data_IF_547062191667
#
_entry.id   IF_547062191667
#
_cell.length_a   1.000
_cell.length_b   1.000
_cell.length_c   1.000
_cell.angle_alpha   90.00
_cell.angle_beta   90.00
_cell.angle_gamma   90.00
#
_symmetry.space_group_name_H-M   'P 1'
#
loop_
_entity.id
_entity.type
_entity.pdbx_description
1 polymer ?
#
# COMPACT_ATOMS: atom_id res chain seq x y z
N UNK A 1 -18.43 6.61 11.63
CA UNK A 1 -17.24 6.21 11.74
C UNK A 1 -16.30 5.54 10.82
N UNK A 2 -15.08 6.24 10.45
CA UNK A 2 -14.15 5.11 9.68
C UNK A 2 -13.69 3.97 9.88
N UNK A 3 -14.22 3.21 8.63
CA UNK A 3 -13.76 1.83 9.17
C UNK A 3 -12.05 1.41 9.44
N UNK A 4 -11.95 0.69 10.30
CA UNK A 4 -10.73 -0.08 10.08
C UNK A 4 -10.24 -1.18 9.89
N UNK A 5 -9.25 -0.76 8.80
CA UNK A 5 -9.40 -2.15 7.33
C UNK A 5 -8.46 -3.15 8.31
N UNK A 6 -7.39 -2.48 8.66
CA UNK A 6 -6.09 -3.56 9.25
C UNK A 6 -6.71 -4.04 10.35
N UNK A 7 -7.61 -3.39 11.23
CA UNK A 7 -8.25 -4.17 12.73
C UNK A 7 -8.99 -5.55 12.24
N UNK A 8 -10.17 -4.89 10.96
CA UNK A 8 -11.00 -6.00 11.07
C UNK A 8 -10.28 -7.22 9.66
N UNK A 9 -8.91 -6.78 9.43
CA UNK A 9 -8.58 -7.96 8.63
C UNK A 9 -7.31 -8.86 9.75
N UNK A 10 -7.20 -8.28 10.47
CA UNK A 10 -5.92 -8.82 12.06
C UNK A 10 -7.01 -9.71 12.93
N UNK A 11 -8.09 -9.26 13.05
CA UNK A 11 -8.99 -10.30 13.41
C UNK A 11 -9.70 -11.55 12.85
N UNK A 12 -9.79 -11.52 11.45
CA UNK A 12 -10.49 -12.17 10.24
C UNK A 12 -9.32 -13.43 10.55
N UNK A 13 -7.97 -13.18 10.05
CA UNK A 13 -6.53 -13.87 10.22
C UNK A 13 -5.96 -14.21 11.73
N UNK A 14 -6.78 -13.88 13.04
CA UNK A 14 -6.15 -14.36 14.21
C UNK A 14 -4.46 -13.70 14.41
N UNK A 15 -4.37 -12.54 13.53
CA UNK A 15 -3.16 -11.64 14.10
C UNK A 15 -3.19 -10.75 14.93
N UNK A 16 -2.52 -10.80 15.76
CA UNK A 16 -2.38 -10.40 17.25
C UNK A 16 -1.80 -8.50 17.07
N UNK A 17 -1.25 -8.79 16.62
CA UNK A 17 -0.68 -7.47 16.79
C UNK A 17 -0.67 -6.79 15.18
N UNK A 18 -2.20 -6.13 15.59
CA UNK A 18 -2.55 -5.42 14.42
C UNK A 18 -2.00 -3.75 14.69
N UNK A 19 -1.91 -3.67 15.55
CA UNK A 19 -1.20 -2.29 16.31
C UNK A 19 0.38 -1.92 15.73
N UNK A 20 1.10 -3.11 15.01
CA UNK A 20 2.23 -2.85 14.40
C UNK A 20 2.26 -2.59 13.16
N UNK A 21 1.22 -3.47 12.49
CA UNK A 21 0.57 -3.34 11.35
C UNK A 21 0.09 -1.87 10.83
N UNK A 22 -0.73 -1.72 11.67
CA UNK A 22 -1.70 -0.22 11.68
C UNK A 22 -0.24 1.42 11.87
N UNK A 23 0.79 0.99 12.38
CA UNK A 23 2.14 1.60 12.70
C UNK A 23 2.89 1.86 11.40
N UNK A 24 3.34 0.82 11.00
CA UNK A 24 3.59 0.49 9.68
C UNK A 24 3.22 1.29 8.49
N UNK A 25 1.68 0.91 8.42
CA UNK A 25 1.04 1.26 7.33
C UNK A 25 0.97 2.90 7.70
N UNK A 26 0.53 3.58 8.56
CA UNK A 26 0.93 5.12 9.20
C UNK A 26 2.21 5.38 8.71
N UNK A 27 3.20 4.94 8.60
CA UNK A 27 4.54 5.53 7.83
C UNK A 27 4.75 5.41 6.57
N UNK A 28 4.15 4.38 6.05
CA UNK A 28 4.06 4.29 4.38
C UNK A 28 3.19 4.76 4.17
N UNK A 29 1.98 5.88 4.97
CA UNK A 29 0.83 6.33 4.07
C UNK A 29 1.61 8.02 4.38
N UNK A 30 2.09 8.22 5.18
CA UNK A 30 2.23 9.38 5.29
C UNK A 30 3.70 10.15 4.27
N UNK A 31 4.01 9.02 4.07
CA UNK A 31 5.50 9.25 3.12
C UNK A 31 4.97 9.28 1.19
N UNK A 32 3.92 8.35 1.15
CA UNK A 32 3.31 7.89 -0.07
C UNK A 32 2.38 8.37 -0.56
N UNK A 33 1.16 8.49 0.29
CA UNK A 33 -0.28 8.40 -0.32
C UNK A 33 -0.73 10.27 0.26
N UNK A 34 -0.19 10.40 1.43
CA UNK A 34 -0.62 11.81 1.78
C UNK A 34 0.06 12.84 1.08
N UNK A 35 0.90 12.56 0.20
CA UNK A 35 1.54 13.32 -0.30
C UNK A 35 1.53 13.66 -2.12
N UNK A 36 0.03 13.02 -2.44
CA UNK A 36 -0.67 12.48 -3.33
C UNK A 36 -2.13 14.12 -2.91
N UNK A 37 -1.99 14.47 -4.21
CA UNK A 37 -2.71 15.11 -4.64
C UNK A 37 -4.41 15.14 -4.39
N UNK A 38 -4.59 13.74 -4.96
CA UNK A 38 -6.13 13.24 -4.48
C UNK A 38 -6.05 12.25 -4.18
N UNK A 39 -6.74 11.55 -3.53
CA UNK A 39 -6.68 10.52 -2.62
C UNK A 39 -8.13 10.57 -2.16
N UNK A 40 -8.74 9.31 -2.41
CA UNK A 40 -10.16 9.41 -1.93
C UNK A 40 -10.45 7.70 -1.12
N UNK A 41 -11.18 8.14 -0.19
CA UNK A 41 -11.64 6.95 0.83
C UNK A 41 -11.69 5.47 0.59
N UNK A 42 -12.16 4.97 -0.91
CA UNK A 42 -11.67 3.47 -1.68
C UNK A 42 -10.62 3.52 -1.76
N UNK A 43 -9.41 4.36 -2.44
CA UNK A 43 -8.46 4.48 -2.76
C UNK A 43 -7.65 4.70 -1.00
N UNK A 44 -7.65 4.71 -0.36
CA UNK A 44 -7.04 4.24 0.87
C UNK A 44 -7.34 3.20 1.29
N UNK A 45 -8.87 2.19 1.32
CA UNK A 45 -9.05 1.40 1.50
C UNK A 45 -8.32 0.30 0.81
N UNK A 46 -8.08 0.14 -0.52
CA UNK A 46 -7.62 -0.39 -1.20
C UNK A 46 -5.63 -0.71 -0.82
N UNK A 47 -5.19 0.63 -0.41
CA UNK A 47 -3.91 0.77 -0.15
C UNK A 47 -3.94 -0.13 1.69
N UNK A 48 -4.80 0.09 2.25
CA UNK A 48 -4.57 -0.52 3.70
C UNK A 48 -5.09 -2.34 3.81
N UNK A 49 -5.47 -2.81 2.53
CA UNK A 49 -5.74 -4.19 2.15
C UNK A 49 -4.58 -4.45 1.33
N UNK A 50 -3.90 -4.26 0.69
CA UNK A 50 -2.46 -4.66 -0.33
C UNK A 50 -1.40 -4.22 0.50
N UNK A 51 -1.51 -2.80 1.38
CA UNK A 51 -0.47 -3.33 2.84
C UNK A 51 -0.55 -4.53 3.68
N UNK A 52 -1.42 -4.47 4.00
CA UNK A 52 -1.40 -5.82 5.16
C UNK A 52 -1.65 -7.17 4.53
N UNK A 53 -1.73 -7.46 3.29
CA UNK A 53 -1.06 -8.81 2.53
C UNK A 53 0.23 -8.87 2.38
N UNK A 54 0.53 -7.48 2.07
CA UNK A 54 2.35 -7.49 1.81
C UNK A 54 2.84 -7.49 2.68
N UNK A 55 2.30 -7.20 3.85
CA UNK A 55 3.30 -7.03 5.76
C UNK A 55 3.02 -8.42 6.15
N UNK A 56 1.99 -9.18 6.26
CA UNK A 56 1.31 -10.31 6.51
C UNK A 56 1.31 -11.58 6.01
N UNK A 57 1.87 -11.44 4.19
CA UNK A 57 2.07 -12.53 3.20
C UNK A 57 1.16 -13.47 3.22
N UNK A 58 -0.26 -12.96 4.09
CA UNK A 58 -1.31 -13.96 3.97
C UNK A 58 -1.69 -13.69 2.56
N UNK A 59 -2.47 -14.89 2.10
CA UNK A 59 -2.97 -14.57 0.91
C UNK A 59 -5.04 -14.71 0.98
N UNK A 60 -4.88 -13.38 0.02
CA UNK A 60 -6.56 -13.45 0.30
C UNK A 60 -7.36 -13.75 -0.38
N UNK A 61 -8.57 -14.20 -0.70
CA UNK A 61 -9.40 -14.93 -1.55
C UNK A 61 -10.69 -13.85 -1.96
N UNK A 62 -11.33 -13.96 -3.05
CA UNK A 62 -12.20 -12.69 -3.59
C UNK A 62 -12.58 -12.41 -2.34
N UNK A 63 -13.39 -13.19 -1.38
CA UNK A 63 -14.29 -12.68 -0.21
C UNK A 63 -13.88 -11.34 0.61
N UNK A 64 -11.77 -11.78 0.46
CA UNK A 64 -11.52 -10.76 1.45
C UNK A 64 -10.71 -9.09 0.79
N UNK A 65 -11.49 -8.96 -0.41
CA UNK A 65 -11.43 -7.48 -0.75
C UNK A 65 -13.01 -7.11 -1.11
N UNK A 66 -12.98 -5.86 -0.21
CA UNK A 66 -14.12 -5.14 -0.82
C UNK A 66 -14.99 -5.47 -2.19
N UNK A 67 -16.33 -5.10 -2.29
CA UNK A 67 -17.07 -4.96 -3.71
C UNK A 67 -16.53 -4.44 -4.73
N UNK A 68 -16.42 -3.53 -4.07
CA UNK A 68 -15.67 -1.96 -5.37
C UNK A 68 -14.18 -2.43 -5.71
N UNK A 69 -13.58 -3.18 -4.81
CA UNK A 69 -12.16 -3.00 -5.11
C UNK A 69 -11.76 -4.63 -6.15
N UNK A 70 -11.90 -3.97 -7.28
CA UNK A 70 -11.55 -5.03 -8.92
C UNK A 70 -10.06 -5.72 -7.83
N UNK A 71 -9.99 -6.29 -8.60
CA UNK A 71 -8.20 -7.53 -8.58
C UNK A 71 -7.45 -6.48 -9.17
N UNK A 72 -7.94 -6.17 -10.27
CA UNK A 72 -6.50 -5.30 -11.18
C UNK A 72 -5.82 -4.59 -10.28
N UNK A 73 -6.84 -3.61 -9.44
CA UNK A 73 -6.91 -2.38 -8.76
C UNK A 73 -5.51 -2.72 -7.74
N UNK A 74 -6.27 -4.05 -6.76
CA UNK A 74 -5.27 -4.49 -5.83
C UNK A 74 -4.20 -4.60 -6.03
N UNK A 75 -4.19 -5.67 -7.33
CA UNK A 75 -2.53 -5.86 -7.75
C UNK A 75 -1.53 -4.55 -7.82
N UNK A 76 -2.21 -3.93 -8.46
CA UNK A 76 -1.42 -2.60 -8.50
C UNK A 76 -1.22 -1.56 -7.54
N UNK A 77 -1.86 -1.42 -6.37
CA UNK A 77 -1.86 -1.13 -5.37
C UNK A 77 -0.48 -1.69 -4.44
N UNK A 78 -0.48 -2.95 -4.62
CA UNK A 78 -0.14 -4.07 -4.05
C UNK A 78 1.60 -4.08 -4.78
N UNK A 79 1.68 -3.80 -6.18
CA UNK A 79 2.81 -3.53 -6.55
C UNK A 79 4.01 -2.11 -6.39
N UNK A 80 2.79 -1.20 -5.95
CA UNK A 80 3.05 -0.27 -5.64
C UNK A 80 3.85 0.17 -4.20
N UNK A 81 3.25 -1.19 -3.28
CA UNK A 81 3.80 -1.27 -1.72
C UNK A 81 5.04 -2.05 -2.06
N UNK A 82 4.82 -2.79 -2.71
CA UNK A 82 6.59 -3.55 -2.88
C UNK A 82 7.00 -2.38 -3.40
N UNK A 83 7.02 -1.95 -4.26
CA UNK A 83 8.32 -1.07 -4.40
C UNK A 83 9.25 -0.26 -3.42
N UNK A 84 7.76 0.31 -2.64
CA UNK A 84 7.87 1.80 -1.89
C UNK A 84 8.00 1.34 -0.30
N UNK A 85 7.64 0.45 0.13
CA UNK A 85 7.92 -0.38 1.44
C UNK A 85 8.85 -1.60 1.55
N UNK A 86 9.98 -1.20 2.35
CA UNK A 86 11.25 -2.16 2.81
C UNK A 86 10.87 -2.57 4.22
N UNK A 87 10.06 -3.80 4.78
CA UNK A 87 10.55 -3.89 6.14
C UNK A 87 11.39 -3.70 7.09
N UNK A 88 11.50 -2.67 8.13
CA UNK A 88 12.69 -3.06 9.06
C UNK A 88 13.57 -1.88 8.61
N UNK A 89 13.66 -1.13 7.29
CA UNK A 89 14.20 -0.11 7.00
C UNK A 89 13.65 1.30 7.24
N UNK A 90 14.16 1.91 8.37
CA UNK A 90 13.55 3.44 8.69
C UNK A 90 13.86 4.38 7.19
N UNK A 91 13.36 5.36 6.77
CA UNK A 91 13.30 6.10 5.95
C UNK A 91 14.40 7.16 6.48
N UNK A 92 15.42 6.45 6.37
CA UNK A 92 17.07 7.11 6.00
C UNK A 92 17.70 7.31 4.58
N UNK A 93 17.54 7.94 4.26
CA UNK A 93 18.61 8.15 2.75
C UNK A 93 17.94 8.12 1.48
N UNK A 94 18.06 8.91 0.93
CA UNK A 94 18.67 9.71 -0.49
C UNK A 94 16.76 9.65 -1.11
N UNK A 95 16.74 10.87 -1.03
CA UNK A 95 15.37 11.13 -3.02
C UNK A 95 15.78 10.48 -4.42
N UNK A 96 15.02 10.25 -4.99
CA UNK A 96 15.12 10.24 -6.38
C UNK A 96 13.66 10.40 -7.23
N UNK A 97 13.56 11.72 -7.27
CA UNK A 97 12.37 11.83 -8.07
C UNK A 97 12.69 11.52 -9.37
N UNK A 98 12.31 10.76 -9.89
CA UNK A 98 12.21 10.06 -11.64
C UNK A 98 10.99 10.89 -12.08
N UNK A 99 11.71 11.59 -12.86
CA UNK A 99 10.74 12.16 -14.30
C UNK A 99 10.18 11.18 -14.77
N UNK A 100 8.84 11.43 -15.27
CA UNK A 100 8.08 10.49 -16.01
C UNK A 100 8.72 10.69 -17.53
N UNK A 101 8.99 12.22 -17.83
CA UNK A 101 10.01 12.57 -18.67
C UNK A 101 11.44 11.84 -19.75
N UNK A 102 12.10 11.01 -18.97
CA UNK A 102 13.04 10.19 -19.18
C UNK A 102 13.06 9.14 -19.83
N UNK A 103 11.30 8.71 -20.35
CA UNK A 103 11.43 7.23 -20.91
C UNK A 103 11.08 8.25 -22.15
N UNK A 104 10.85 8.89 -23.02
CA UNK A 104 10.48 9.89 -24.46
C UNK A 104 11.61 10.71 -24.46
N UNK A 105 13.25 10.53 -25.01
CA UNK A 105 13.78 11.35 -26.09
C UNK A 105 15.04 11.00 -25.67
N UNK A 106 15.68 10.44 -26.12
CA UNK A 106 16.27 10.39 -27.77
C UNK A 106 17.62 9.52 -27.83
N UNK A 107 17.48 8.68 -28.86
CA UNK A 107 18.34 8.09 -30.13
C UNK A 107 20.14 7.88 -29.74
N UNK A 108 20.31 7.15 -29.54
CA UNK A 108 21.39 6.34 -30.34
C UNK A 108 22.88 6.57 -29.46
N UNK A 109 24.04 5.43 -29.78
CA UNK A 109 24.72 5.30 -31.45
C UNK A 109 23.54 4.21 -31.41
#
# INVERSE_FOLDING_TARGET
>A
MKKDYIKDLSAKYLICDHERIRKEYNKYKAGNIDTLEYIDDNMLMVYEHAFFYNFTKIKFSKKDLPKEVSPKIFKTALEEIRKKYVPGKSPECKGLVCNLYSITNHFSP
#
